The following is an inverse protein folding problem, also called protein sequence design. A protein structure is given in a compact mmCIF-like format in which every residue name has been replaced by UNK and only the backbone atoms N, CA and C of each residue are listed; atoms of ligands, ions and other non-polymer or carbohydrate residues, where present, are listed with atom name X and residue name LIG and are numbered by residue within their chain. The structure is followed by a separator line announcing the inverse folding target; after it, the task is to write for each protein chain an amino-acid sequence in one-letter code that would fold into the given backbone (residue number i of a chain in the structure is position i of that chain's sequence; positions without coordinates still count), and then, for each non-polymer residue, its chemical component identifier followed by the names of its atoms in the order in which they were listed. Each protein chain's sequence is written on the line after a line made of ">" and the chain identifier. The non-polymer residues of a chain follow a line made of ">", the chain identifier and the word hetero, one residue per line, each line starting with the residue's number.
data_IF_392622123367
#
_entry.id   IF_392622123367
#
_cell.length_a   1.000
_cell.length_b   1.000
_cell.length_c   1.000
_cell.angle_alpha   90.00
_cell.angle_beta   90.00
_cell.angle_gamma   90.00
#
_symmetry.space_group_name_H-M   'P 1'
#
loop_
_entity.id
_entity.type
_entity.pdbx_description
1 polymer ?
#
# COMPACT_ATOMS: atom_id res chain seq x y z
N UNK A 1 9.01 28.54 18.87
CA UNK A 1 8.80 27.50 17.40
C UNK A 1 9.73 26.74 17.21
N UNK A 2 8.98 25.75 17.47
CA UNK A 2 9.34 24.26 17.08
C UNK A 2 8.67 23.68 15.94
N UNK A 3 7.34 23.80 15.31
CA UNK A 3 6.63 22.89 14.93
C UNK A 3 6.72 22.84 13.48
N UNK A 4 7.68 23.76 12.58
CA UNK A 4 8.20 23.41 11.31
C UNK A 4 9.18 22.00 11.12
N UNK A 5 10.04 21.92 11.98
CA UNK A 5 11.21 20.67 11.96
C UNK A 5 10.57 19.13 12.17
N UNK A 6 9.50 19.13 12.78
CA UNK A 6 8.75 17.47 13.03
C UNK A 6 8.17 17.39 11.88
N UNK A 7 7.26 18.35 11.38
CA UNK A 7 6.67 17.56 10.05
C UNK A 7 7.44 17.40 9.01
N UNK A 8 8.51 18.01 8.76
CA UNK A 8 9.44 17.72 7.72
C UNK A 8 10.18 16.01 8.62
N UNK A 9 10.84 15.70 9.59
CA UNK A 9 11.00 14.93 9.78
C UNK A 9 10.12 13.40 9.68
N UNK A 10 8.78 13.38 9.92
CA UNK A 10 7.85 12.53 9.26
C UNK A 10 7.63 11.97 7.65
N UNK A 11 7.77 13.18 7.24
CA UNK A 11 7.60 12.85 5.34
C UNK A 11 9.20 12.53 5.14
N UNK A 12 10.06 13.26 5.85
CA UNK A 12 11.41 12.48 5.36
C UNK A 12 11.51 11.11 5.50
N UNK A 13 11.22 10.86 6.84
CA UNK A 13 11.10 9.00 7.29
C UNK A 13 10.05 8.20 6.08
N UNK A 14 9.07 8.80 5.92
CA UNK A 14 8.40 8.37 5.32
C UNK A 14 8.68 7.89 3.76
N UNK A 15 9.24 9.33 2.96
CA UNK A 15 9.70 8.90 1.82
C UNK A 15 11.01 8.28 1.50
N UNK A 16 11.90 8.12 2.33
CA UNK A 16 13.15 7.13 2.70
C UNK A 16 12.90 5.91 2.80
N UNK A 17 11.82 5.43 3.16
CA UNK A 17 11.40 4.23 3.46
C UNK A 17 10.28 3.67 2.51
N UNK A 18 9.99 4.95 1.57
CA UNK A 18 9.13 4.44 0.12
C UNK A 18 10.46 4.13 -0.45
N UNK A 19 10.88 5.14 -0.75
CA UNK A 19 11.90 5.20 -1.84
C UNK A 19 13.13 3.72 -1.71
N UNK A 20 13.24 3.44 -0.74
CA UNK A 20 13.99 2.12 -0.11
C UNK A 20 13.18 0.54 0.08
N UNK A 21 11.96 0.69 -0.07
CA UNK A 21 11.23 -0.63 -0.34
C UNK A 21 11.23 -1.92 -1.45
N UNK A 22 11.48 -2.86 -0.92
CA UNK A 22 11.78 -4.03 -2.04
C UNK A 22 10.30 -4.24 -2.21
N UNK A 23 9.21 -4.13 -2.24
CA UNK A 23 8.19 -4.54 -2.81
C UNK A 23 7.88 -3.39 -4.29
N UNK A 24 8.37 -2.02 -4.04
CA UNK A 24 8.15 -1.20 -5.03
C UNK A 24 9.38 -1.76 -5.86
N UNK A 25 10.49 -2.32 -5.87
CA UNK A 25 11.76 -2.82 -6.44
C UNK A 25 10.99 -4.30 -7.50
N UNK A 26 10.47 -4.70 -6.18
CA UNK A 26 10.03 -5.89 -7.30
C UNK A 26 9.27 -5.70 -8.23
N UNK A 27 7.81 -5.15 -7.80
CA UNK A 27 6.94 -4.72 -8.51
C UNK A 27 7.05 -3.83 -9.69
N UNK A 28 8.23 -3.19 -9.85
CA UNK A 28 9.04 -2.26 -11.09
C UNK A 28 9.55 -3.55 -11.93
N UNK A 29 10.69 -4.60 -11.25
CA UNK A 29 10.95 -5.86 -11.97
C UNK A 29 9.55 -6.75 -12.43
N UNK A 30 8.94 -6.90 -11.54
CA UNK A 30 8.00 -7.83 -12.21
C UNK A 30 6.64 -7.15 -13.38
N UNK A 31 6.20 -5.68 -13.50
CA UNK A 31 5.65 -4.57 -14.68
C UNK A 31 6.78 -4.76 -15.80
N UNK A 32 8.38 -4.73 -15.35
CA UNK A 32 9.49 -4.91 -17.00
C UNK A 32 8.99 -5.99 -17.63
N UNK A 33 9.26 -7.33 -16.47
CA UNK A 33 8.94 -8.53 -17.43
C UNK A 33 8.03 -8.61 -18.08
N UNK A 34 6.16 -8.48 -17.62
CA UNK A 34 5.57 -7.99 -17.81
C UNK A 34 5.30 -7.46 -19.63
N UNK A 35 6.19 -6.26 -19.26
CA UNK A 35 6.31 -5.41 -20.77
C UNK A 35 7.12 -5.96 -21.98
N UNK A 36 8.19 -6.88 -21.52
CA UNK A 36 8.78 -7.27 -22.39
C UNK A 36 8.70 -8.48 -22.64
N UNK A 37 7.33 -9.44 -22.31
CA UNK A 37 6.79 -10.57 -22.73
C UNK A 37 6.18 -9.88 -23.86
N UNK A 38 5.33 -8.96 -23.21
CA UNK A 38 4.02 -8.26 -24.67
C UNK A 38 4.83 -7.94 -25.80
N UNK A 39 6.62 -7.62 -25.73
CA UNK A 39 7.14 -6.78 -26.98
C UNK A 39 7.69 -8.44 -27.76
N UNK A 40 8.02 -9.63 -27.04
CA UNK A 40 8.11 -10.74 -27.73
C UNK A 40 6.94 -11.73 -28.51
N UNK A 41 5.72 -11.50 -27.62
CA UNK A 41 4.92 -11.74 -28.57
C UNK A 41 4.39 -11.12 -29.46
N UNK A 42 5.16 -9.70 -30.18
CA UNK A 42 4.95 -9.23 -30.97
C UNK A 42 5.31 -9.70 -32.33
N UNK A 43 6.43 -10.48 -31.74
CA UNK A 43 7.80 -10.74 -33.08
C UNK A 43 6.74 -11.96 -33.51
N UNK A 44 7.09 -12.10 -35.07
CA UNK A 44 7.35 -13.26 -36.08
C UNK A 44 7.65 -14.35 -35.50
N UNK A 45 7.30 -15.72 -35.58
CA UNK A 45 7.23 -16.74 -35.30
C UNK A 45 8.72 -17.71 -35.80
N UNK A 46 9.60 -18.25 -35.02
CA UNK A 46 10.77 -18.25 -35.68
C UNK A 46 11.04 -19.48 -36.93
N UNK A 47 11.73 -19.22 -37.84
CA UNK A 47 12.19 -19.96 -38.86
C UNK A 47 12.41 -21.57 -38.06
N UNK A 48 11.59 -22.33 -39.01
CA UNK A 48 11.37 -23.82 -39.01
C UNK A 48 12.56 -24.46 -39.91
N UNK A 49 13.30 -25.39 -39.44
CA UNK A 49 14.26 -26.14 -40.73
C UNK A 49 13.62 -27.37 -40.08
N UNK A 50 12.99 -27.92 -41.49
CA UNK A 50 12.97 -29.30 -41.07
C UNK A 50 13.70 -30.09 -42.21
N UNK A 51 14.25 -31.28 -41.33
CA UNK A 51 15.04 -32.53 -42.44
C UNK A 51 14.33 -33.70 -42.34
N UNK A 52 13.84 -33.96 -43.51
CA UNK A 52 13.13 -35.25 -43.46
C UNK A 52 13.77 -36.57 -44.46
N UNK A 53 14.16 -37.51 -43.97
CA UNK A 53 14.34 -38.80 -44.80
C UNK A 53 14.17 -40.01 -44.56
N UNK A 54 13.62 -40.39 -45.89
CA UNK A 54 12.54 -41.77 -45.95
C UNK A 54 13.24 -42.52 -46.37
N UNK A 55 13.15 -44.27 -45.73
CA UNK A 55 13.83 -45.36 -46.15
C UNK A 55 12.35 -46.10 -47.26
N UNK A 56 12.82 -46.39 -47.88
CA UNK A 56 11.95 -47.32 -48.75
C UNK A 56 12.21 -48.87 -48.23
N UNK A 57 10.76 -49.99 -47.91
CA UNK A 57 10.97 -51.00 -47.09
C UNK A 57 11.30 -52.43 -48.06
N UNK A 58 11.05 -51.85 -49.33
CA UNK A 58 10.80 -53.24 -50.48
C UNK A 58 12.45 -53.44 -50.63
N UNK A 59 12.12 -54.54 -51.35
CA UNK A 59 13.38 -54.88 -52.12
C UNK A 59 14.21 -53.91 -53.07
N UNK A 60 13.86 -53.22 -53.77
CA UNK A 60 14.34 -51.57 -54.62
C UNK A 60 13.76 -50.53 -53.87
N UNK A 61 14.77 -50.24 -52.98
CA UNK A 61 14.59 -48.87 -52.38
C UNK A 61 14.90 -47.83 -52.58
N UNK A 62 14.82 -46.78 -53.22
CA UNK A 62 15.39 -45.63 -53.21
C UNK A 62 15.39 -45.19 -52.02
N UNK A 63 16.17 -44.03 -51.37
CA UNK A 63 16.25 -43.15 -50.22
C UNK A 63 15.90 -41.75 -50.16
N UNK A 64 14.80 -41.42 -49.93
CA UNK A 64 14.64 -40.07 -50.36
C UNK A 64 15.14 -39.18 -48.83
N UNK A 65 15.52 -38.03 -49.25
CA UNK A 65 15.77 -36.89 -48.22
C UNK A 65 15.37 -35.58 -48.55
N UNK A 66 15.20 -34.72 -47.70
CA UNK A 66 15.01 -33.22 -48.01
C UNK A 66 15.06 -32.38 -47.16
N UNK A 67 15.41 -31.27 -47.31
CA UNK A 67 15.98 -30.15 -46.17
C UNK A 67 15.06 -28.81 -46.55
N UNK A 68 14.58 -28.17 -45.52
CA UNK A 68 13.77 -27.21 -45.92
C UNK A 68 13.66 -26.24 -44.76
N UNK A 69 13.82 -24.93 -45.35
CA UNK A 69 13.13 -23.64 -44.35
C UNK A 69 11.88 -23.35 -44.42
N UNK A 70 11.47 -22.87 -43.56
CA UNK A 70 9.70 -22.33 -43.49
C UNK A 70 9.56 -21.41 -42.21
N UNK A 71 9.13 -19.81 -42.71
CA UNK A 71 8.51 -18.96 -42.34
C UNK A 71 7.09 -18.55 -42.17
N UNK A 72 6.75 -18.59 -40.72
CA UNK A 72 5.35 -18.26 -40.83
C UNK A 72 4.85 -16.63 -40.81
N UNK A 73 4.08 -15.82 -40.98
CA UNK A 73 3.69 -14.85 -40.86
C UNK A 73 2.21 -14.76 -40.91
N UNK A 74 2.02 -14.13 -39.37
CA UNK A 74 0.60 -13.65 -39.16
C UNK A 74 0.00 -12.24 -39.71
N UNK A 75 -1.36 -12.51 -40.48
CA UNK A 75 -2.11 -10.88 -40.86
C UNK A 75 -0.95 -9.83 -40.20
N UNK A 76 -0.06 -8.91 -41.51
CA UNK A 76 0.00 -7.62 -40.86
C UNK A 76 -0.49 -6.49 -39.88
N UNK A 77 -1.95 -6.64 -40.02
CA UNK A 77 -2.36 -6.16 -39.02
C UNK A 77 -2.71 -5.92 -37.53
N UNK A 78 -2.23 -7.86 -37.20
CA UNK A 78 -2.17 -8.21 -35.88
C UNK A 78 -0.89 -7.46 -35.15
N UNK A 79 0.16 -7.73 -35.88
CA UNK A 79 1.64 -7.00 -35.23
C UNK A 79 0.99 -5.25 -34.91
N UNK A 80 0.32 -4.39 -35.81
CA UNK A 80 0.05 -3.67 -35.03
C UNK A 80 -1.05 -3.20 -33.96
N UNK A 81 -1.97 -4.51 -34.03
CA UNK A 81 -2.94 -4.31 -32.78
C UNK A 81 -1.91 -4.90 -31.68
N UNK A 82 -1.47 -6.00 -31.69
CA UNK A 82 -0.30 -6.11 -30.50
C UNK A 82 0.37 -5.17 -30.28
N UNK A 83 0.93 -4.48 -30.65
CA UNK A 83 2.28 -2.90 -30.37
C UNK A 83 1.27 -1.97 -29.77
N UNK A 84 -0.50 -2.05 -29.97
CA UNK A 84 -0.89 -0.86 -29.17
C UNK A 84 -1.43 -1.71 -27.93
N UNK A 85 -1.61 -3.38 -27.67
CA UNK A 85 -1.65 -3.82 -26.09
C UNK A 85 -0.23 -3.53 -25.67
N UNK A 86 0.60 -3.61 -26.29
CA UNK A 86 2.35 -2.79 -25.39
C UNK A 86 1.80 -1.78 -25.02
N UNK A 87 1.71 -0.79 -25.57
CA UNK A 87 1.35 0.58 -25.60
C UNK A 87 0.69 0.54 -24.55
N UNK A 88 -0.87 0.30 -24.52
CA UNK A 88 -1.46 0.10 -22.82
C UNK A 88 -1.20 -0.55 -22.14
N UNK A 89 -0.65 -1.93 -21.77
CA UNK A 89 0.21 -2.51 -21.11
C UNK A 89 1.26 -1.57 -20.37
N UNK A 90 2.25 -0.60 -20.98
CA UNK A 90 2.95 0.32 -20.55
C UNK A 90 2.36 1.41 -19.91
N UNK A 91 1.18 1.66 -20.10
CA UNK A 91 0.54 2.83 -19.96
C UNK A 91 -0.06 2.02 -18.20
N UNK A 92 -0.81 1.25 -18.19
CA UNK A 92 -1.05 0.92 -17.41
C UNK A 92 -0.29 0.22 -16.38
N UNK A 93 0.63 -0.30 -16.67
CA UNK A 93 1.86 -0.39 -15.64
C UNK A 93 2.47 0.78 -15.17
N UNK A 94 2.61 2.04 -15.34
CA UNK A 94 2.70 3.30 -14.96
C UNK A 94 1.89 3.52 -14.11
N UNK A 95 0.40 3.41 -14.58
CA UNK A 95 -0.97 3.91 -12.99
C UNK A 95 -0.93 2.75 -12.30
N UNK A 96 -0.45 1.51 -12.33
CA UNK A 96 0.02 0.45 -11.50
C UNK A 96 0.97 1.24 -10.31
N UNK A 97 1.67 1.17 -11.02
CA UNK A 97 2.91 1.14 -10.06
C UNK A 97 2.89 3.09 -8.80
N UNK A 98 2.29 4.01 -10.00
CA UNK A 98 1.71 5.32 -8.54
C UNK A 98 0.71 4.37 -8.03
N UNK A 99 -0.37 4.22 -8.20
CA UNK A 99 -1.28 3.24 -6.84
C UNK A 99 -1.30 2.65 -5.86
N UNK A 100 0.46 2.02 -6.02
CA UNK A 100 1.41 0.85 -5.62
C UNK A 100 2.10 1.98 -4.53
N UNK A 101 2.30 2.59 -4.87
CA UNK A 101 3.40 3.58 -4.25
C UNK A 101 2.50 4.77 -3.66
N UNK A 102 1.60 4.74 -3.77
CA UNK A 102 0.50 5.97 -2.69
C UNK A 102 0.17 4.54 -1.74
N UNK A 103 -0.43 3.62 -2.33
CA UNK A 103 -0.55 2.59 -1.20
C UNK A 103 0.52 2.05 -0.08
N UNK A 104 1.66 2.11 -0.63
CA UNK A 104 2.93 1.80 0.69
C UNK A 104 3.11 3.33 1.14
N UNK A 105 3.16 4.11 0.27
CA UNK A 105 3.16 5.83 1.30
C UNK A 105 2.14 5.74 2.30
N UNK A 106 0.93 5.28 2.13
CA UNK A 106 -0.20 5.26 3.52
C UNK A 106 -0.03 4.31 4.56
N UNK A 107 0.73 2.79 4.06
CA UNK A 107 0.89 1.95 4.93
C UNK A 107 2.12 2.24 5.92
N UNK A 108 3.82 3.03 5.19
CA UNK A 108 4.18 3.18 6.00
C UNK A 108 3.53 4.66 7.04
N UNK A 109 3.29 5.37 6.46
CA UNK A 109 2.52 6.48 7.38
C UNK A 109 1.94 6.62 8.76
N UNK A 110 1.21 5.60 8.43
CA UNK A 110 -0.09 4.45 9.49
C UNK A 110 1.08 3.89 10.33
N UNK A 111 1.82 2.99 10.20
CA UNK A 111 2.65 1.94 11.30
C UNK A 111 3.46 3.83 11.53
N UNK A 112 4.47 4.70 10.83
CA UNK A 112 4.62 5.61 11.77
C UNK A 112 4.03 6.45 12.69
N UNK A 113 2.63 7.01 11.96
CA UNK A 113 1.58 7.31 13.12
C UNK A 113 1.75 6.71 14.96
N UNK A 114 1.25 5.25 14.17
CA UNK A 114 1.09 4.03 15.18
C UNK A 114 2.33 3.90 15.97
N UNK A 115 3.61 4.54 15.67
CA UNK A 115 4.83 4.29 16.76
C UNK A 115 4.75 5.92 17.54
N UNK A 116 4.21 7.02 16.57
CA UNK A 116 4.55 8.17 16.98
C UNK A 116 3.10 8.52 18.52
N UNK A 117 2.10 7.51 18.52
CA UNK A 117 1.46 7.30 19.17
C UNK A 117 1.71 6.18 20.55
N UNK A 118 2.13 5.21 19.76
CA UNK A 118 2.89 4.70 21.19
C UNK A 118 4.09 5.39 22.10
N UNK A 119 5.06 6.08 21.41
CA UNK A 119 5.94 6.92 21.96
C UNK A 119 5.37 7.97 22.86
N UNK A 120 4.12 8.82 22.71
CA UNK A 120 3.59 9.82 23.17
C UNK A 120 2.62 9.20 24.43
N UNK A 121 2.40 7.81 24.17
CA UNK A 121 1.56 7.38 25.65
C UNK A 121 2.64 6.98 26.56
N UNK A 122 3.31 6.35 26.28
CA UNK A 122 4.74 6.05 26.96
C UNK A 122 5.24 7.19 27.73
N UNK A 123 5.69 8.12 26.94
CA UNK A 123 5.77 9.65 27.49
C UNK A 123 4.58 9.72 29.01
N UNK A 124 3.72 10.16 28.78
CA UNK A 124 2.65 10.71 29.95
C UNK A 124 2.69 9.59 30.66
N UNK A 125 2.49 8.13 30.66
CA UNK A 125 2.73 7.53 31.47
C UNK A 125 3.92 6.87 32.15
N UNK A 126 5.07 7.59 31.93
CA UNK A 126 6.32 7.47 32.58
C UNK A 126 6.38 9.27 33.27
N UNK A 127 5.64 9.78 33.29
CA UNK A 127 5.50 11.39 33.67
C UNK A 127 4.70 10.44 35.10
N UNK A 128 3.41 10.06 34.89
CA UNK A 128 2.53 9.90 36.02
C UNK A 128 3.39 8.58 37.06
N UNK A 129 3.77 7.57 36.70
CA UNK A 129 4.59 6.94 37.39
C UNK A 129 5.72 7.27 37.96
N UNK A 130 6.58 8.53 37.29
CA UNK A 130 7.18 9.41 38.26
C UNK A 130 6.35 9.68 39.32
N UNK A 131 5.65 10.39 38.78
CA UNK A 131 4.64 11.73 40.07
C UNK A 131 4.47 10.61 41.02
N UNK A 132 3.25 9.49 40.64
CA UNK A 132 2.93 8.59 41.56
C UNK A 132 3.91 7.67 42.94
N UNK A 133 4.92 7.66 41.98
CA UNK A 133 6.08 7.04 42.67
C UNK A 133 6.91 7.97 44.23
N UNK A 134 6.77 9.14 43.08
CA UNK A 134 7.14 10.78 44.48
C UNK A 134 5.95 10.80 45.46
N UNK A 135 4.56 10.42 45.05
CA UNK A 135 3.69 10.88 46.02
C UNK A 135 3.83 9.68 47.09
N UNK A 136 3.70 7.87 46.69
CA UNK A 136 4.13 7.32 47.83
C UNK A 136 5.02 7.36 48.57
N UNK A 137 5.79 7.76 48.18
CA UNK A 137 7.41 7.93 49.25
C UNK A 137 6.73 8.83 50.47
N UNK A 138 6.39 10.32 50.06
CA UNK A 138 6.02 10.61 50.55
C UNK A 138 5.11 10.68 51.89
N UNK A 139 3.59 9.31 51.15
CA UNK A 139 2.59 9.04 52.07
C UNK A 139 2.85 7.98 52.98
N UNK A 140 4.23 7.15 52.83
CA UNK A 140 4.80 6.65 53.40
C UNK A 140 5.78 6.94 54.86
N UNK A 141 6.75 8.62 54.34
CA UNK A 141 6.76 8.88 55.02
C UNK A 141 6.11 9.74 56.18
N UNK A 142 4.66 10.33 55.94
CA UNK A 142 3.84 10.72 56.33
C UNK A 142 3.39 9.84 57.26
N UNK A 143 2.97 8.76 57.03
CA UNK A 143 2.15 7.46 57.74
C UNK A 143 3.46 6.74 58.85
N UNK A 144 4.52 7.24 59.04
CA UNK A 144 5.75 7.18 59.86
C UNK A 144 5.34 8.26 61.12
N UNK A 145 5.23 9.17 60.34
CA UNK A 145 5.27 10.10 61.40
C UNK A 145 3.94 10.81 61.73
N UNK A 146 2.73 9.68 61.67
CA UNK A 146 1.59 9.43 62.58
C UNK A 146 0.73 10.39 61.26
N UNK A 147 1.11 11.08 60.60
CA UNK A 147 0.46 12.44 59.94
C UNK A 147 -1.05 11.63 58.62
N UNK A 148 -0.84 10.47 58.49
CA UNK A 148 -1.76 9.26 57.51
C UNK A 148 -1.84 8.32 58.36
N UNK A 149 -2.90 7.55 57.34
CA UNK A 149 -3.15 6.19 57.98
C UNK A 149 -2.38 5.14 56.43
N UNK A 150 -2.30 3.43 57.25
CA UNK A 150 -1.65 2.29 56.48
C UNK A 150 -2.70 2.14 55.19
N UNK A 151 -4.35 2.70 55.63
CA UNK A 151 -5.15 2.46 54.25
C UNK A 151 -4.59 3.55 52.75
N UNK A 152 -3.92 4.86 53.37
CA UNK A 152 -3.62 5.55 52.06
C UNK A 152 -2.46 4.87 51.84
N UNK A 153 -1.56 4.47 52.79
CA UNK A 153 -0.19 3.93 51.94
C UNK A 153 -0.23 2.79 50.81
N UNK A 154 -1.41 1.72 51.62
CA UNK A 154 -2.23 0.64 50.72
C UNK A 154 -2.86 1.45 49.59
N UNK A 155 -3.49 2.23 49.36
CA UNK A 155 -4.07 3.23 48.40
C UNK A 155 -3.03 3.41 47.14
N UNK A 156 -2.12 4.05 47.41
CA UNK A 156 -1.27 4.72 46.97
C UNK A 156 0.18 3.63 46.33
N UNK A 157 0.22 2.93 46.84
CA UNK A 157 0.71 1.56 46.81
C UNK A 157 -0.01 0.72 45.23
N UNK A 158 -1.31 0.77 45.55
CA UNK A 158 -2.09 0.18 44.48
C UNK A 158 -2.43 1.02 42.80
N UNK A 159 -2.36 2.31 43.29
CA UNK A 159 -2.40 2.99 42.31
C UNK A 159 -0.77 3.31 41.35
N UNK A 160 -0.18 3.06 42.30
CA UNK A 160 1.45 3.03 41.42
C UNK A 160 2.14 1.76 40.68
N UNK A 161 1.28 0.88 41.18
CA UNK A 161 1.20 -0.48 40.38
C UNK A 161 0.74 -0.37 39.09
N UNK A 162 -0.35 0.20 39.69
CA UNK A 162 -1.61 -0.04 38.08
C UNK A 162 -0.82 1.15 37.08
N UNK A 163 -0.32 2.29 37.64
CA UNK A 163 0.13 2.92 36.35
C UNK A 163 1.40 2.45 36.02
N UNK A 164 2.10 1.56 36.76
CA UNK A 164 3.69 1.40 36.41
C UNK A 164 3.54 0.22 35.36
N UNK A 165 2.44 -0.80 35.55
CA UNK A 165 2.11 -1.75 34.94
C UNK A 165 1.57 -1.02 33.65
N UNK A 166 0.87 -0.29 33.65
CA UNK A 166 0.50 0.50 32.26
C UNK A 166 1.88 0.89 31.12
N UNK A 167 2.50 1.60 32.26
CA UNK A 167 3.41 2.45 31.35
C UNK A 167 4.60 0.81 30.97
N UNK A 168 4.92 0.09 31.56
CA UNK A 168 5.39 -1.17 31.11
C UNK A 168 4.77 -1.95 30.01
N UNK A 169 3.76 -1.95 30.03
CA UNK A 169 2.64 -2.40 28.42
C UNK A 169 2.86 -1.12 27.29
N UNK A 170 2.63 0.44 27.88
CA UNK A 170 3.12 1.31 27.04
C UNK A 170 4.58 1.10 26.46
N UNK A 171 5.33 0.89 26.69
CA UNK A 171 7.06 0.55 26.77
C UNK A 171 7.18 -0.60 25.65
N UNK A 172 6.32 -1.79 26.06
CA UNK A 172 6.20 -2.94 25.33
C UNK A 172 5.57 -2.53 23.46
N UNK A 173 4.69 -1.93 23.95
CA UNK A 173 3.69 -1.65 22.45
C UNK A 173 4.57 -0.46 21.64
N UNK A 174 5.34 0.51 22.31
CA UNK A 174 6.58 1.35 21.45
C UNK A 174 7.57 0.68 21.15
N UNK A 175 8.42 -0.52 21.41
CA UNK A 175 9.24 -1.50 21.34
C UNK A 175 8.70 -2.64 19.73
N UNK A 176 7.38 -2.74 20.01
CA UNK A 176 6.67 -3.43 19.46
C UNK A 176 6.35 -2.69 17.91
N UNK A 177 5.89 -1.38 17.89
CA UNK A 177 5.70 -0.37 16.51
C UNK A 177 7.29 -0.27 16.07
N UNK A 178 8.00 0.03 17.17
CA UNK A 178 9.35 -0.21 16.10
C UNK A 178 9.96 -1.12 14.95
N UNK A 179 9.84 -2.40 16.18
CA UNK A 179 9.54 -3.32 15.20
C UNK A 179 9.51 -3.64 13.96
N UNK A 180 8.09 -3.24 14.10
CA UNK A 180 7.05 -3.24 12.82
C UNK A 180 7.90 -2.01 11.82
N UNK A 181 7.99 -0.69 12.16
CA UNK A 181 8.45 0.22 11.05
C UNK A 181 9.98 -0.31 10.47
N UNK A 182 10.96 -1.30 11.39
CA UNK A 182 12.16 -2.19 11.31
C UNK A 182 11.83 -3.06 9.96
N UNK A 183 10.74 -3.90 10.18
CA UNK A 183 10.29 -4.97 9.18
C UNK A 183 9.63 -4.27 7.77
N UNK A 184 8.98 -3.12 8.03
CA UNK A 184 8.57 -2.24 7.02
C UNK A 184 10.13 -1.62 5.78
N UNK A 185 11.10 -1.50 6.53
CA UNK A 185 12.35 -1.25 6.05
C UNK A 185 13.30 -0.18 6.45
N UNK A 186 12.56 0.35 7.42
CA UNK A 186 13.16 1.38 8.29
C UNK A 186 14.83 0.91 8.63
N UNK A 187 15.21 1.81 8.88
CA UNK A 187 17.02 1.98 9.31
C UNK A 187 17.69 3.12 9.43
N UNK A 188 17.83 2.67 10.97
CA UNK A 188 18.50 3.63 11.74
C UNK A 188 19.94 4.32 11.44
N UNK A 189 20.06 3.45 10.69
CA UNK A 189 21.92 4.15 9.87
C UNK A 189 21.57 5.07 8.91
N UNK A 190 20.93 4.95 8.11
CA UNK A 190 20.29 5.33 6.76
C UNK A 190 19.47 6.60 6.82
N UNK A 191 18.41 6.05 8.07
CA UNK A 191 17.37 7.13 8.02
C UNK A 191 17.38 8.17 9.15
N UNK A 192 16.47 9.20 9.01
CA UNK A 192 16.62 9.84 10.16
C UNK A 192 15.78 9.13 11.54
N UNK A 193 16.45 9.36 12.90
CA UNK A 193 16.43 8.81 13.82
C UNK A 193 14.69 8.63 14.39
N UNK A 194 14.00 7.66 15.30
CA UNK A 194 12.58 8.18 15.58
C UNK A 194 12.98 8.44 16.86
N UNK A 195 13.10 9.69 16.91
CA UNK A 195 12.96 10.75 18.14
C UNK A 195 11.65 10.77 18.90
N UNK A 196 11.46 11.20 20.18
CA UNK A 196 10.34 11.56 20.91
C UNK A 196 9.47 12.85 20.61
N UNK A 197 10.26 14.03 19.38
CA UNK A 197 9.37 14.75 19.12
C UNK A 197 8.81 14.87 17.73
N UNK A 198 8.81 13.60 17.58
CA UNK A 198 7.97 13.72 16.16
C UNK A 198 6.47 14.03 16.42
N UNK A 199 5.77 14.77 15.34
CA UNK A 199 4.85 15.40 15.24
C UNK A 199 3.67 14.61 14.13
N UNK A 200 2.32 14.02 14.73
CA UNK A 200 1.40 13.87 14.07
C UNK A 200 1.07 14.59 12.96
N UNK A 201 1.40 14.29 11.41
CA UNK A 201 0.98 15.18 10.33
C UNK A 201 -0.61 15.93 10.31
N UNK A 202 -0.31 16.82 9.91
CA UNK A 202 -1.03 18.11 9.85
C UNK A 202 -1.82 18.26 8.57
N UNK A 203 -3.45 17.98 8.72
CA UNK A 203 -4.15 17.96 7.44
C UNK A 203 -5.50 19.14 7.23
N UNK A 204 -5.00 20.13 6.48
CA UNK A 204 -6.17 20.98 6.27
C UNK A 204 -7.02 20.63 5.72
N UNK A 205 -8.61 20.38 6.13
CA UNK A 205 -9.59 20.31 4.90
C UNK A 205 -10.07 21.18 4.19
N UNK A 206 -10.38 20.86 3.03
CA UNK A 206 -11.05 21.49 1.77
C UNK A 206 -12.23 21.09 2.21
N UNK A 207 -13.12 21.98 1.05
CA UNK A 207 -14.45 21.70 1.20
C UNK A 207 -15.08 20.40 0.84
N UNK A 208 -15.72 19.30 1.04
CA UNK A 208 -16.08 18.04 1.07
C UNK A 208 -16.09 17.80 -0.58
N UNK A 209 -16.97 19.03 -0.96
CA UNK A 209 -17.19 18.69 -2.88
C UNK A 209 -15.57 18.43 -3.53
N UNK A 210 -14.97 18.64 -2.98
CA UNK A 210 -13.33 19.15 -3.81
C UNK A 210 -12.87 17.55 -3.50
N UNK A 211 -13.24 16.92 -2.61
CA UNK A 211 -12.89 15.48 -2.63
C UNK A 211 -13.23 14.84 -3.24
N UNK A 212 -15.05 14.42 -3.05
CA UNK A 212 -15.68 13.92 -4.31
C UNK A 212 -15.16 13.82 -5.60
N UNK A 213 -15.16 15.04 -5.98
CA UNK A 213 -15.13 14.95 -7.70
C UNK A 213 -13.62 14.75 -7.76
N UNK A 214 -12.59 14.57 -7.01
CA UNK A 214 -11.49 13.80 -7.35
C UNK A 214 -11.52 12.31 -6.91
N UNK A 215 -12.76 11.30 -7.12
CA UNK A 215 -12.80 10.30 -6.56
C UNK A 215 -12.41 10.07 -8.34
N UNK A 216 -12.73 10.48 -9.26
CA UNK A 216 -12.17 9.92 -10.72
C UNK A 216 -10.70 9.91 -10.75
N UNK A 217 -9.97 10.84 -10.13
CA UNK A 217 -8.64 11.08 -10.48
C UNK A 217 -7.85 10.22 -9.33
N UNK A 218 -8.08 9.85 -8.34
CA UNK A 218 -7.70 8.41 -7.69
C UNK A 218 -7.16 7.76 -8.26
N UNK A 219 -5.45 7.05 -7.69
CA UNK A 219 -4.86 5.87 -7.98
C UNK A 219 -5.48 5.10 -8.57
N UNK A 220 -6.30 4.02 -7.72
CA UNK A 220 -7.01 3.44 -7.67
C UNK A 220 -8.25 3.10 -9.48
N UNK A 221 -8.45 4.46 -9.42
CA UNK A 221 -9.49 4.51 -10.26
C UNK A 221 -9.01 4.82 -11.87
N UNK A 222 -7.72 5.59 -11.93
CA UNK A 222 -7.13 5.47 -13.04
C UNK A 222 -6.62 4.41 -13.55
N UNK A 223 -5.86 3.50 -12.53
CA UNK A 223 -5.15 2.15 -13.08
C UNK A 223 -6.52 1.59 -13.39
N UNK A 224 -7.74 1.02 -12.88
CA UNK A 224 -8.58 0.56 -12.96
C UNK A 224 -9.13 1.04 -14.44
N UNK A 225 -8.86 2.09 -14.95
CA UNK A 225 -9.38 2.62 -16.41
C UNK A 225 -8.01 2.37 -17.47
N UNK A 226 -7.05 2.10 -17.10
CA UNK A 226 -5.45 1.71 -17.59
C UNK A 226 -6.37 -0.09 -17.99
N UNK A 227 -6.42 -0.45 -17.30
CA UNK A 227 -6.63 -1.95 -17.19
C UNK A 227 -7.80 -1.94 -18.08
N UNK A 228 -8.99 -1.50 -18.66
CA UNK A 228 -9.93 -1.11 -19.05
C UNK A 228 -9.48 -1.18 -20.84
N UNK A 229 -8.51 -0.10 -21.27
CA UNK A 229 -7.94 0.21 -22.31
C UNK A 229 -6.72 -0.89 -22.42
N UNK A 230 -6.17 -1.74 -21.84
CA UNK A 230 -5.71 -2.69 -21.79
C UNK A 230 -6.43 -4.10 -22.74
N UNK A 231 -7.31 -4.45 -21.73
CA UNK A 231 -9.00 -5.03 -22.49
C UNK A 231 -9.38 -4.75 -23.76
N UNK A 232 -9.75 -3.64 -23.86
CA UNK A 232 -10.04 -2.71 -24.82
C UNK A 232 -9.26 -3.18 -26.47
N UNK A 233 -7.72 -3.16 -25.88
CA UNK A 233 -6.75 -3.34 -27.23
C UNK A 233 -6.41 -4.90 -27.42
N UNK A 234 -6.99 -5.80 -26.13
CA UNK A 234 -6.48 -7.29 -26.26
C UNK A 234 -7.78 -7.73 -26.92
N UNK A 235 -8.93 -7.29 -26.91
CA UNK A 235 -9.84 -7.53 -27.80
C UNK A 235 -10.05 -7.68 -29.08
N UNK A 236 -9.32 -6.44 -29.34
CA UNK A 236 -9.04 -5.51 -31.33
C UNK A 236 -7.87 -6.72 -31.50
N UNK A 237 -7.23 -6.91 -31.08
CA UNK A 237 -6.09 -7.71 -31.67
C UNK A 237 -6.39 -9.25 -31.52
N UNK A 238 -6.83 -10.13 -30.90
CA UNK A 238 -8.08 -11.21 -31.04
C UNK A 238 -8.68 -11.02 -31.85
N UNK A 239 -9.44 -10.10 -31.93
CA UNK A 239 -10.50 -9.56 -33.73
C UNK A 239 -9.25 -9.70 -35.01
N UNK A 240 -8.40 -9.33 -34.59
CA UNK A 240 -7.18 -9.47 -35.71
C UNK A 240 -6.64 -10.57 -36.56
N UNK A 241 -6.65 -11.61 -35.10
CA UNK A 241 -6.28 -12.90 -35.19
C UNK A 241 -7.17 -13.84 -35.76
N UNK A 242 -8.10 -12.88 -36.60
CA UNK A 242 -8.91 -14.34 -37.28
C UNK A 242 -8.67 -13.75 -38.92
N UNK A 243 -7.58 -13.04 -38.92
CA UNK A 243 -7.53 -12.93 -40.59
C UNK A 243 -6.46 -14.14 -40.87
N UNK A 244 -6.47 -14.55 -41.99
CA UNK A 244 -5.45 -15.64 -42.04
C UNK A 244 -4.03 -15.17 -42.37
N UNK A 245 -3.15 -16.40 -41.70
CA UNK A 245 -1.58 -16.29 -41.64
C UNK A 245 -1.42 -17.02 -43.15
N UNK A 246 0.15 -16.59 -43.00
CA UNK A 246 0.90 -17.34 -44.33
C UNK A 246 2.38 -17.89 -43.72
N UNK A 247 2.51 -19.06 -44.59
CA UNK A 247 3.87 -19.39 -44.48
C UNK A 247 4.72 -19.33 -46.09
N UNK A 248 6.41 -19.01 -45.94
CA UNK A 248 6.76 -19.08 -47.09
C UNK A 248 7.91 -19.68 -46.44
N UNK A 249 8.50 -20.78 -47.51
CA UNK A 249 9.33 -21.72 -47.41
C UNK A 249 10.53 -21.96 -48.91
N UNK A 250 11.71 -22.87 -48.33
CA UNK A 250 12.48 -23.43 -49.65
C UNK A 250 12.52 -24.72 -49.23
N UNK A 251 12.61 -25.66 -50.59
CA UNK A 251 12.61 -27.07 -49.60
C UNK A 251 13.73 -27.64 -51.10
N UNK A 252 14.83 -28.42 -50.23
CA UNK A 252 15.62 -29.24 -50.95
C UNK A 252 15.71 -30.60 -51.15
N UNK A 253 15.09 -30.98 -52.09
CA UNK A 253 14.66 -33.25 -52.04
C UNK A 253 15.86 -33.47 -53.12
N UNK A 254 15.89 -34.72 -52.37
CA UNK A 254 16.90 -35.59 -53.36
C UNK A 254 16.17 -37.07 -53.33
N UNK A 255 16.14 -37.41 -54.67
CA UNK A 255 15.43 -38.91 -54.89
C UNK A 255 15.85 -39.28 -56.31
N UNK A 256 16.05 -40.24 -55.95
CA UNK A 256 16.85 -41.41 -57.38
C UNK A 256 17.99 -40.44 -58.09
N UNK A 257 18.84 -40.29 -57.47
CA UNK A 257 19.66 -38.90 -58.18
C UNK A 257 19.61 -38.29 -58.52
N UNK A 258 18.35 -37.68 -58.67
CA UNK A 258 17.97 -36.25 -58.83
C UNK A 258 17.90 -35.31 -57.89
N UNK A 259 17.96 -33.86 -57.83
CA UNK A 259 17.97 -32.72 -57.01
C UNK A 259 16.28 -31.80 -57.49
N UNK A 260 15.83 -31.90 -56.46
CA UNK A 260 14.19 -31.05 -56.93
C UNK A 260 14.63 -29.63 -55.74
N UNK A 261 14.54 -28.33 -56.26
CA UNK A 261 14.35 -27.08 -55.27
C UNK A 261 13.42 -26.80 -55.42
N UNK A 262 12.23 -26.70 -54.62
CA UNK A 262 10.67 -26.13 -54.78
C UNK A 262 10.44 -24.63 -53.61
N UNK A 263 9.67 -23.82 -53.93
CA UNK A 263 9.21 -22.78 -53.07
C UNK A 263 7.91 -23.50 -52.60
N UNK A 264 7.49 -23.51 -51.09
CA UNK A 264 6.61 -23.44 -50.60
C UNK A 264 5.35 -22.28 -50.11
N UNK A 265 4.30 -22.36 -50.41
CA UNK A 265 3.55 -21.27 -49.67
C UNK A 265 2.51 -21.73 -49.20
N UNK A 266 2.10 -21.50 -47.40
CA UNK A 266 0.81 -22.11 -47.02
C UNK A 266 0.07 -20.58 -46.63
N UNK A 267 -1.11 -21.24 -46.35
CA UNK A 267 -2.20 -20.49 -45.92
C UNK A 267 -2.80 -21.32 -44.74
N UNK A 268 -2.45 -20.36 -43.61
CA UNK A 268 -3.41 -20.92 -42.52
C UNK A 268 -4.41 -20.35 -42.10
N UNK A 269 -5.82 -20.86 -42.18
CA UNK A 269 -6.86 -20.85 -41.66
C UNK A 269 -7.57 -20.99 -40.12
N UNK A 270 -8.00 -19.75 -39.60
CA UNK A 270 -8.28 -19.89 -38.09
C UNK A 270 -9.68 -20.04 -37.75
N UNK A 271 -10.40 -21.43 -38.39
CA UNK A 271 -11.38 -21.48 -38.57
C UNK A 271 -12.21 -22.06 -37.22
N UNK A 272 -12.06 -22.79 -36.48
CA UNK A 272 -12.02 -23.30 -35.24
C UNK A 272 -12.50 -22.60 -34.09
N UNK A 273 -11.07 -22.21 -33.96
CA UNK A 273 -10.86 -21.08 -32.59
C UNK A 273 -11.67 -19.73 -32.42
N UNK A 274 -11.09 -19.09 -33.35
CA UNK A 274 -11.63 -17.51 -34.01
C UNK A 274 -12.58 -16.87 -33.15
N UNK A 275 -13.68 -17.22 -33.02
CA UNK A 275 -14.90 -17.08 -32.63
C UNK A 275 -15.22 -16.99 -31.54
N UNK A 276 -14.48 -18.41 -30.63
CA UNK A 276 -15.07 -18.38 -28.71
C UNK A 276 -13.55 -17.55 -28.71
N UNK A 277 -12.44 -17.35 -29.23
CA UNK A 277 -11.53 -16.11 -28.70
C UNK A 277 -12.36 -14.74 -28.63
N UNK A 278 -12.59 -14.60 -29.72
CA UNK A 278 -13.32 -13.50 -29.91
C UNK A 278 -14.52 -12.88 -28.88
N UNK A 279 -15.08 -14.12 -28.78
CA UNK A 279 -16.09 -13.93 -27.15
C UNK A 279 -15.24 -13.72 -26.38
N UNK A 280 -14.54 -14.58 -25.72
CA UNK A 280 -14.11 -14.62 -24.55
C UNK A 280 -12.88 -13.34 -24.26
N UNK A 281 -12.77 -12.41 -25.34
CA UNK A 281 -11.99 -10.88 -25.18
C UNK A 281 -13.01 -10.17 -24.77
N UNK A 282 -14.19 -10.24 -25.73
CA UNK A 282 -15.07 -9.31 -25.84
C UNK A 282 -15.37 -9.39 -24.25
N UNK A 283 -15.97 -10.66 -23.62
CA UNK A 283 -16.17 -10.51 -22.39
C UNK A 283 -15.21 -10.14 -21.37
N UNK A 284 -14.16 -10.34 -21.19
CA UNK A 284 -13.07 -10.11 -20.77
C UNK A 284 -12.87 -8.61 -20.18
N UNK A 285 -13.18 -8.26 -21.86
CA UNK A 285 -13.14 -6.18 -21.57
C UNK A 285 -14.49 -6.27 -20.86
N UNK A 286 -16.29 -6.02 -21.37
CA UNK A 286 -16.85 -5.70 -20.38
C UNK A 286 -16.91 -6.03 -18.70
N UNK A 287 -15.79 -7.34 -18.42
CA UNK A 287 -15.86 -7.48 -16.63
C UNK A 287 -15.09 -6.80 -16.76
N UNK A 288 -13.80 -5.63 -17.35
CA UNK A 288 -13.03 -4.78 -17.01
C UNK A 288 -14.00 -3.78 -16.73
N UNK A 289 -14.75 -3.55 -17.52
CA UNK A 289 -15.72 -2.15 -17.67
C UNK A 289 -16.47 -2.03 -16.30
N UNK A 290 -16.98 -3.28 -15.74
CA UNK A 290 -17.89 -3.58 -14.92
C UNK A 290 -17.31 -3.09 -13.49
N UNK A 291 -15.45 -3.56 -13.76
CA UNK A 291 -14.51 -3.55 -12.38
C UNK A 291 -14.15 -2.47 -12.11
N UNK A 292 -13.83 -1.18 -13.51
CA UNK A 292 -13.65 -0.10 -13.30
C UNK A 292 -14.93 0.68 -12.53
N UNK A 293 -16.19 0.60 -13.03
CA UNK A 293 -17.43 1.47 -12.36
C UNK A 293 -17.39 0.83 -10.92
N UNK A 294 -17.08 -0.66 -10.72
CA UNK A 294 -16.89 -0.61 -9.14
C UNK A 294 -16.05 -0.05 -8.35
N UNK A 295 -14.94 0.11 -8.82
CA UNK A 295 -13.90 0.34 -8.12
C UNK A 295 -13.83 1.85 -7.76
N UNK A 296 -14.98 2.52 -8.97
CA UNK A 296 -15.21 4.39 -8.83
C UNK A 296 -15.99 4.12 -7.60
N UNK A 297 -16.98 3.65 -7.77
CA UNK A 297 -17.94 3.64 -6.45
C UNK A 297 -17.66 3.30 -5.39
N UNK A 298 -16.76 2.45 -5.36
CA UNK A 298 -15.87 1.75 -4.05
C UNK A 298 -15.66 3.33 -3.53
N UNK A 299 -14.34 3.86 -3.71
CA UNK A 299 -13.56 5.08 -3.84
C UNK A 299 -14.49 6.13 -3.45
N UNK A 300 -15.49 6.73 -4.25
CA UNK A 300 -16.45 7.71 -3.87
C UNK A 300 -16.54 7.21 -2.34
N UNK A 301 -17.13 6.00 -2.41
CA UNK A 301 -17.91 5.54 -0.81
C UNK A 301 -17.12 6.10 0.22
N UNK A 302 -15.54 5.66 -0.08
CA UNK A 302 -14.40 5.09 0.85
C UNK A 302 -14.32 7.16 0.87
N UNK A 303 -14.19 7.60 0.19
CA UNK A 303 -14.06 8.82 0.55
C UNK A 303 -15.02 9.60 1.36
N UNK A 304 -16.02 9.59 1.25
CA UNK A 304 -16.60 9.85 2.25
C UNK A 304 -17.29 9.29 3.54
N UNK A 305 -16.95 8.06 3.63
CA UNK A 305 -16.90 7.25 4.82
C UNK A 305 -15.51 8.05 5.69
N UNK A 306 -14.76 8.16 4.91
CA UNK A 306 -13.41 9.10 6.02
C UNK A 306 -13.51 10.35 5.75
N UNK A 307 -14.42 11.17 5.21
CA UNK A 307 -14.22 12.57 5.29
C UNK A 307 -15.44 12.80 6.67
N UNK A 308 -16.71 11.83 6.88
CA UNK A 308 -17.55 11.80 8.20
C UNK A 308 -16.96 11.72 9.23
N UNK A 309 -15.16 10.48 9.32
CA UNK A 309 -14.42 9.79 10.16
C UNK A 309 -13.72 11.16 10.70
N UNK A 310 -13.31 12.07 9.64
CA UNK A 310 -12.72 13.44 10.18
C UNK A 310 -13.86 14.09 11.09
N UNK A 311 -14.45 14.76 10.06
CA UNK A 311 -15.68 15.35 10.96
C UNK A 311 -15.78 15.35 12.16
N UNK A 312 -16.16 14.02 12.79
CA UNK A 312 -16.54 13.77 13.64
C UNK A 312 -15.03 13.80 14.66
N UNK A 313 -13.98 13.27 14.58
CA UNK A 313 -13.06 13.07 15.30
C UNK A 313 -12.15 14.66 15.47
N UNK A 314 -12.34 15.32 14.20
CA UNK A 314 -12.27 16.87 14.91
C UNK A 314 -13.44 17.38 15.92
N UNK A 315 -14.35 17.17 15.81
CA UNK A 315 -15.90 17.59 16.93
C UNK A 315 -14.90 16.90 18.23
N UNK A 316 -14.87 15.94 17.91
CA UNK A 316 -14.46 15.21 19.53
C UNK A 316 -13.14 15.67 20.16
N UNK A 317 -12.04 16.33 19.02
CA UNK A 317 -10.77 16.88 19.71
C UNK A 317 -11.35 18.04 20.09
N UNK A 318 -11.79 18.79 19.05
CA UNK A 318 -11.95 20.19 19.68
C UNK A 318 -12.95 20.33 21.44
N UNK A 319 -13.85 19.39 21.77
CA UNK A 319 -14.04 19.29 22.98
C UNK A 319 -13.39 18.90 24.00
N UNK A 320 -12.56 17.67 23.70
CA UNK A 320 -11.75 17.04 24.45
C UNK A 320 -10.24 17.95 25.16
N UNK A 321 -9.81 18.71 23.57
CA UNK A 321 -8.48 19.38 23.96
C UNK A 321 -8.41 20.10 24.92
N UNK A 322 -9.17 21.19 25.01
CA UNK A 322 -8.88 22.41 25.83
C UNK A 322 -8.64 22.34 27.38
N UNK A 323 -9.85 21.69 27.95
CA UNK A 323 -9.54 21.01 29.19
C UNK A 323 -8.67 20.16 29.36
N UNK A 324 -8.29 19.49 28.51
CA UNK A 324 -6.70 18.58 28.90
C UNK A 324 -5.19 18.73 28.63
N UNK A 325 -5.43 20.20 27.47
CA UNK A 325 -3.97 21.14 27.92
C UNK A 325 -3.65 21.66 28.63
N UNK A 326 -4.87 22.30 28.79
CA UNK A 326 -4.92 23.42 29.97
C UNK A 326 -3.54 22.38 31.35
N UNK A 327 -2.50 22.93 31.13
CA UNK A 327 -1.37 22.41 32.12
C UNK A 327 -1.67 22.95 33.57
N UNK A 328 -2.05 24.29 33.76
CA UNK A 328 -2.45 24.32 35.18
C UNK A 328 -3.57 23.40 35.89
N UNK A 329 -4.19 22.72 35.41
CA UNK A 329 -5.13 21.59 36.54
C UNK A 329 -4.03 20.78 37.29
N UNK A 330 -3.23 19.81 36.77
CA UNK A 330 -2.55 19.16 37.50
C UNK A 330 -1.42 19.98 37.99
N UNK A 331 -1.12 20.86 38.00
CA UNK A 331 -0.59 21.75 39.04
C UNK A 331 -1.46 22.57 40.22
N UNK A 332 -2.25 22.76 39.72
CA UNK A 332 -3.29 23.06 40.94
C UNK A 332 -3.71 21.87 41.78
N UNK A 333 -4.28 20.84 41.15
CA UNK A 333 -4.40 19.80 41.82
C UNK A 333 -3.97 19.56 42.94
N UNK A 334 -2.13 19.57 42.41
CA UNK A 334 -1.07 18.96 43.41
C UNK A 334 -0.98 20.21 44.51
N UNK A 335 -1.04 21.09 44.42
CA UNK A 335 -1.41 22.48 45.36
C UNK A 335 -2.39 21.94 46.28
N UNK A 336 -3.35 22.05 45.74
CA UNK A 336 -4.52 21.89 46.54
C UNK A 336 -4.36 20.65 47.53
N UNK A 337 -3.97 19.50 46.92
CA UNK A 337 -3.57 18.41 47.96
C UNK A 337 -2.11 18.68 48.90
N UNK A 338 -1.58 19.02 48.58
CA UNK A 338 -0.55 19.80 49.44
C UNK A 338 -1.00 20.73 50.31
N UNK A 339 -1.64 21.55 50.07
CA UNK A 339 -2.35 22.81 50.79
C UNK A 339 -3.67 22.47 51.80
N UNK A 340 -3.73 20.78 51.95
CA UNK A 340 -4.74 20.14 52.42
C UNK A 340 -6.40 21.06 52.22
N UNK A 341 -6.16 21.03 51.09
CA UNK A 341 -7.83 21.35 50.34
C UNK A 341 -8.77 20.16 49.84
N UNK A 342 -7.86 18.94 49.25
CA UNK A 342 -8.45 18.11 48.95
C UNK A 342 -7.89 16.74 49.74
N UNK A 343 -8.63 15.48 49.70
CA UNK A 343 -8.12 14.42 50.28
C UNK A 343 -7.49 13.82 49.37
N UNK A 344 -6.42 12.67 49.77
CA UNK A 344 -6.04 11.75 49.02
C UNK A 344 -6.50 11.12 48.27
N UNK A 345 -7.59 10.74 48.62
CA UNK A 345 -8.81 10.05 47.41
C UNK A 345 -8.87 10.88 46.21
N UNK A 346 -9.11 11.97 46.70
CA UNK A 346 -9.95 12.96 45.73
C UNK A 346 -8.32 13.18 44.63
N UNK A 347 -7.58 13.55 44.92
CA UNK A 347 -6.36 13.78 44.20
C UNK A 347 -5.78 12.49 43.46
N UNK A 348 -5.95 11.43 44.19
CA UNK A 348 -5.67 10.57 43.07
C UNK A 348 -7.31 9.74 41.84
N UNK A 349 -7.85 10.14 42.23
CA UNK A 349 -9.23 9.92 41.22
C UNK A 349 -8.98 11.47 40.39
N UNK A 350 -8.98 12.44 40.44
CA UNK A 350 -8.93 13.72 39.64
C UNK A 350 -7.33 13.22 39.38
N UNK A 351 -6.36 12.46 39.21
CA UNK A 351 -5.59 12.64 38.72
C UNK A 351 -5.74 10.80 37.71
N UNK A 352 -6.34 10.67 37.84
CA UNK A 352 -6.60 9.11 37.23
C UNK A 352 -7.61 9.51 35.95
N UNK A 353 -8.11 10.59 35.92
CA UNK A 353 -8.93 10.83 35.26
C UNK A 353 -8.73 12.26 33.96
N UNK A 354 -7.39 12.64 34.56
CA UNK A 354 -6.84 13.82 33.74
C UNK A 354 -5.97 13.03 33.18
N UNK A 355 -4.89 11.40 33.39
CA UNK A 355 -4.08 10.91 32.78
C UNK A 355 -4.94 10.03 31.76
N UNK A 356 -6.09 9.60 32.00
CA UNK A 356 -7.39 8.83 31.29
C UNK A 356 -7.75 9.91 29.76
N UNK A 357 -7.90 10.99 30.11
CA UNK A 357 -8.42 12.13 29.58
C UNK A 357 -7.26 12.31 28.06
N UNK A 358 -6.01 12.51 28.81
CA UNK A 358 -4.96 12.62 27.74
C UNK A 358 -4.62 11.79 27.20
N UNK A 359 -4.46 10.28 27.18
CA UNK A 359 -4.48 8.99 26.77
C UNK A 359 -5.60 8.79 25.80
N UNK A 360 -6.41 9.20 25.71
CA UNK A 360 -7.48 9.16 24.92
C UNK A 360 -7.40 10.45 23.86
N UNK A 361 -7.02 11.38 24.30
CA UNK A 361 -6.84 12.40 23.18
C UNK A 361 -5.29 12.48 22.13
N UNK A 362 -4.32 11.98 23.32
CA UNK A 362 -3.68 10.88 21.81
C UNK A 362 -3.87 10.05 20.91
N UNK A 363 -4.82 8.93 21.09
CA UNK A 363 -5.80 8.36 20.82
C UNK A 363 -6.68 8.62 19.61
N UNK A 364 -7.23 10.14 19.91
CA UNK A 364 -8.03 10.44 19.20
C UNK A 364 -7.24 11.10 17.75
N UNK A 365 -6.08 11.81 18.18
CA UNK A 365 -5.38 12.79 17.64
C UNK A 365 -4.51 11.59 16.06
N UNK A 366 -4.13 10.74 16.78
CA UNK A 366 -3.61 9.04 15.87
C UNK A 366 -4.79 9.15 15.17
N UNK A 367 -5.92 8.79 15.23
CA UNK A 367 -7.12 8.14 14.60
C UNK A 367 -7.21 9.71 13.54
N UNK A 368 -7.38 10.77 13.86
CA UNK A 368 -7.19 11.75 12.78
C UNK A 368 -5.91 11.84 12.05
N UNK A 369 -5.29 11.73 12.49
CA UNK A 369 -4.25 11.71 11.09
C UNK A 369 -3.77 10.41 10.55
N UNK A 370 -4.08 9.18 11.22
CA UNK A 370 -4.51 7.73 10.30
C UNK A 370 -5.77 8.31 9.33
N UNK A 371 -6.99 8.33 9.90
CA UNK A 371 -8.10 9.21 8.59
C UNK A 371 -7.28 9.98 7.55
N UNK A 372 -6.80 11.50 8.10
CA UNK A 372 -5.92 12.36 7.05
C UNK A 372 -5.30 11.48 5.99
N UNK A 373 -4.41 10.50 6.31
CA UNK A 373 -3.40 9.80 5.45
C UNK A 373 -4.28 8.93 4.59
N UNK A 374 -5.58 8.48 5.11
CA UNK A 374 -6.25 7.80 3.74
C UNK A 374 -6.86 8.68 2.87
N UNK A 375 -7.47 9.74 3.58
CA UNK A 375 -7.93 10.58 2.88
C UNK A 375 -6.85 11.03 1.35
N UNK A 376 -5.77 11.54 2.30
CA UNK A 376 -4.42 11.67 1.23
C UNK A 376 -4.67 10.60 0.19
N UNK A 377 -4.37 8.97 0.31
CA UNK A 377 -4.34 8.32 -0.36
C UNK A 377 -5.19 8.33 -1.83
N UNK A 378 -6.36 8.60 -1.06
CA UNK A 378 -7.67 8.34 -1.80
C UNK A 378 -7.60 9.76 -3.14
N UNK A 379 -6.93 10.83 -2.49
CA UNK A 379 -7.20 12.23 -3.38
C UNK A 379 -5.77 12.72 -3.24
N UNK A 380 -4.49 12.37 -3.93
CA UNK A 380 -3.48 12.85 -3.66
C UNK A 380 -3.34 14.27 -4.82
N UNK A 381 -2.72 14.76 -4.32
CA UNK A 381 -2.72 15.97 -4.98
C UNK A 381 -3.99 17.56 -4.61
N UNK A 382 -5.14 17.34 -3.60
CA UNK A 382 -5.87 17.35 -2.39
C UNK A 382 -5.23 18.40 -1.56
#
# INVERSE_FOLDING_TARGET
>A
MPTALSADTFSEITNAMVGSSPIIQAQQEALRAQLLATKADNTPDNPEIEFERLWNAGEHGDNRWSAGVSQRFEWPGIYNARSKVGQAVSEANLRRMDELRTEITAQVSKALIDYVEASRKATVLAEADSLLSSLRDATEKAYRHGETTILDVNRTDVEVAGVSADYAEALAALASRRADLEAMGYNPRTMPPLSFGIDFPHYELLPDESYLTAAETAPAVVSAMAALRVAEAEAEATRKGRFPGFSLGYRHAFEDGNHFNGLSVGIELPIWRSGKEVAAANAAKLASSFQQKAVLTETAGRIRSTLNTLHGLKTRISLLAPPVENTNNQRLLLKAYKGGQITLLDYLRESTYFLDARLSLISLQAELARAGVELQALTPGL
#
